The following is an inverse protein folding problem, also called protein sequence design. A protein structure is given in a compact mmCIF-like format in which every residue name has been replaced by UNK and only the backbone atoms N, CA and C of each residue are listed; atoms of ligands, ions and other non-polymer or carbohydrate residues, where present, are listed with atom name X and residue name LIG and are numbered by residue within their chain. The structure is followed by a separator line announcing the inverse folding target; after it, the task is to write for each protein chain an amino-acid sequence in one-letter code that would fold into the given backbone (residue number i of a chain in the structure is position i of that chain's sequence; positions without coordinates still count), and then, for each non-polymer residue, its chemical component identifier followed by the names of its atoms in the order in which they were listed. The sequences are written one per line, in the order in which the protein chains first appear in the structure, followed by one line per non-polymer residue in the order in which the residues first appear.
data_IF_913700640559
#
_entry.id   IF_913700640559
#
_cell.length_a   1.000
_cell.length_b   1.000
_cell.length_c   1.000
_cell.angle_alpha   90.00
_cell.angle_beta   90.00
_cell.angle_gamma   90.00
#
_symmetry.space_group_name_H-M   'P 1'
#
loop_
_entity.id
_entity.type
_entity.pdbx_description
1 polymer ?
#
# COMPACT_ATOMS: atom_id res chain seq x y z
N UNK A 1 25.34 14.19 57.36
CA UNK A 1 26.91 13.49 56.49
C UNK A 1 25.61 12.62 55.74
N UNK A 2 26.27 12.81 54.43
CA UNK A 2 27.55 13.32 53.77
C UNK A 2 27.04 13.74 52.38
N UNK A 3 27.88 15.05 51.60
CA UNK A 3 28.33 15.73 50.71
C UNK A 3 29.11 14.44 49.47
N UNK A 4 28.69 14.78 48.24
CA UNK A 4 29.38 14.50 47.47
C UNK A 4 28.80 14.58 45.76
N UNK A 5 29.20 16.04 45.20
CA UNK A 5 30.19 16.48 44.68
C UNK A 5 29.48 15.77 42.83
N UNK A 6 28.93 17.00 41.86
CA UNK A 6 29.67 17.83 41.09
C UNK A 6 30.54 16.97 39.84
N UNK A 7 29.45 16.84 38.92
CA UNK A 7 30.27 17.59 37.29
C UNK A 7 29.44 17.84 36.06
N UNK A 8 29.73 18.59 35.68
CA UNK A 8 28.46 19.04 34.64
C UNK A 8 29.24 18.13 33.00
N UNK A 9 28.03 18.10 32.22
CA UNK A 9 28.72 18.12 30.74
C UNK A 9 27.39 18.89 30.16
N UNK A 10 28.53 19.97 29.65
CA UNK A 10 27.55 20.60 28.30
C UNK A 10 27.44 19.81 27.18
N UNK A 11 26.33 19.85 26.68
CA UNK A 11 26.53 19.17 24.99
C UNK A 11 25.70 19.62 24.26
N UNK A 12 25.85 20.93 23.67
CA UNK A 12 25.24 21.78 21.98
C UNK A 12 24.96 20.91 21.34
N UNK A 13 23.84 19.89 21.39
CA UNK A 13 24.01 19.72 19.78
C UNK A 13 22.44 20.24 18.60
N UNK A 14 22.81 21.45 18.36
CA UNK A 14 22.18 22.14 16.80
C UNK A 14 22.03 20.54 16.47
N UNK A 15 20.86 19.91 15.93
CA UNK A 15 20.10 19.33 15.10
C UNK A 15 19.21 19.39 14.56
N UNK A 16 18.83 19.94 13.27
CA UNK A 16 17.66 20.42 12.42
C UNK A 16 16.69 20.33 12.67
N UNK A 17 15.78 21.06 12.94
CA UNK A 17 14.09 20.21 12.76
C UNK A 17 14.06 20.42 11.27
N UNK A 18 13.76 18.77 11.11
CA UNK A 18 13.14 18.77 9.77
C UNK A 18 11.61 18.64 9.47
N UNK A 19 10.44 19.58 9.94
CA UNK A 19 9.68 19.85 9.09
C UNK A 19 9.82 19.12 7.62
N UNK A 20 9.01 18.11 7.02
CA UNK A 20 7.80 17.01 7.65
C UNK A 20 7.90 16.13 7.26
N UNK A 21 8.25 14.68 7.49
CA UNK A 21 8.16 13.27 7.30
C UNK A 21 6.91 13.39 7.58
N UNK A 22 6.08 13.90 6.09
CA UNK A 22 5.02 13.16 5.33
C UNK A 22 4.90 11.48 4.92
N UNK A 23 5.37 10.62 5.67
CA UNK A 23 4.97 9.74 5.05
C UNK A 23 3.70 9.67 5.01
N UNK A 24 2.55 9.52 4.24
CA UNK A 24 0.95 9.28 4.41
C UNK A 24 1.06 7.72 5.03
N UNK A 25 -0.09 7.93 5.71
CA UNK A 25 -0.64 6.64 6.96
C UNK A 25 -0.39 5.37 5.83
N UNK A 26 0.20 4.44 6.21
CA UNK A 26 -0.09 3.30 5.58
C UNK A 26 -1.45 2.47 6.48
N UNK A 27 -1.99 1.40 5.79
CA UNK A 27 -2.80 0.71 5.95
C UNK A 27 -4.25 1.43 6.08
N UNK A 28 -5.20 1.16 5.02
CA UNK A 28 -6.55 -0.04 5.38
C UNK A 28 -6.47 -0.07 4.10
N UNK A 29 -6.60 -1.95 4.40
CA UNK A 29 -7.00 -3.06 3.31
C UNK A 29 -5.14 -3.11 2.99
N UNK A 30 -4.17 -3.72 3.42
CA UNK A 30 -2.66 -4.16 3.26
C UNK A 30 -2.40 -5.52 3.77
N UNK A 31 -1.44 -5.90 2.98
CA UNK A 31 -0.97 -7.58 2.90
C UNK A 31 0.21 -7.51 2.78
N UNK A 32 1.32 -7.90 3.42
CA UNK A 32 3.06 -7.62 3.17
C UNK A 32 2.98 -7.41 1.43
N UNK A 33 2.40 -8.03 0.49
CA UNK A 33 2.96 -7.84 -0.63
C UNK A 33 2.21 -6.62 -1.80
N UNK A 34 0.80 -6.64 -1.08
CA UNK A 34 0.12 -5.75 -2.03
C UNK A 34 -0.80 -4.32 -0.66
N UNK A 35 -1.36 -3.74 -1.40
CA UNK A 35 -1.98 -2.16 -0.41
C UNK A 35 -3.61 -2.08 -1.29
N UNK A 36 -4.30 -1.71 -1.16
CA UNK A 36 -5.14 -0.79 -1.21
C UNK A 36 -5.02 0.74 -1.02
N UNK A 37 -5.14 1.62 -1.51
CA UNK A 37 -4.90 3.14 -1.05
C UNK A 37 -6.05 4.04 -1.33
N UNK A 38 -6.30 5.08 -1.21
CA UNK A 38 -7.22 5.95 -1.80
C UNK A 38 -6.92 7.34 -1.29
N UNK A 39 -7.69 8.30 -2.50
CA UNK A 39 -7.47 9.96 -2.14
C UNK A 39 -8.57 10.41 -2.44
N UNK A 40 -9.11 11.59 -2.03
CA UNK A 40 -10.55 12.36 -2.19
C UNK A 40 -9.33 13.36 -3.33
N UNK A 41 -10.28 13.94 -4.29
CA UNK A 41 -9.94 14.75 -4.92
C UNK A 41 -10.76 16.15 -4.48
N UNK A 42 -10.03 17.31 -4.71
CA UNK A 42 -10.36 18.60 -4.55
C UNK A 42 -12.35 18.68 -5.15
N UNK A 43 -12.88 18.17 -6.05
CA UNK A 43 -14.43 17.92 -5.69
C UNK A 43 -14.84 17.02 -5.37
N UNK A 44 -14.61 16.29 -4.47
CA UNK A 44 -15.03 15.29 -3.24
C UNK A 44 -15.01 14.04 -4.06
N UNK A 45 -14.37 13.89 -5.21
CA UNK A 45 -14.15 12.42 -5.65
C UNK A 45 -13.12 11.56 -5.36
N UNK A 46 -13.74 9.92 -4.47
CA UNK A 46 -12.85 9.17 -4.01
C UNK A 46 -11.92 8.45 -4.89
N UNK A 47 -10.65 8.78 -5.12
CA UNK A 47 -9.67 7.97 -6.21
C UNK A 47 -9.38 6.88 -5.46
N UNK A 48 -9.50 5.49 -5.86
CA UNK A 48 -8.43 4.46 -5.39
C UNK A 48 -7.08 4.23 -6.13
N UNK A 49 -6.11 3.85 -5.29
CA UNK A 49 -4.70 2.73 -6.47
C UNK A 49 -4.75 1.86 -5.26
N UNK A 50 -4.17 1.01 -6.20
CA UNK A 50 -3.67 -0.64 -6.01
C UNK A 50 -2.31 -0.59 -6.05
N UNK A 51 -1.95 -1.12 -5.05
CA UNK A 51 -0.29 -0.93 -4.97
C UNK A 51 0.27 -2.43 -4.89
N UNK A 52 1.59 -3.22 -5.98
CA UNK A 52 2.59 -3.93 -5.33
C UNK A 52 3.66 -3.66 -4.74
N UNK A 53 4.25 -4.25 -3.87
CA UNK A 53 5.47 -4.54 -3.56
C UNK A 53 6.16 -6.08 -2.74
N UNK A 54 6.53 -7.01 -3.75
CA UNK A 54 6.56 -8.26 -3.57
C UNK A 54 8.50 -8.60 -3.39
N UNK A 55 8.86 -7.96 -4.13
CA UNK A 55 10.59 -8.00 -3.84
C UNK A 55 10.96 -9.58 -5.26
N UNK A 56 10.12 -10.26 -5.16
CA UNK A 56 10.23 -11.03 -6.02
C UNK A 56 9.76 -10.89 -7.30
N UNK A 57 10.52 -11.08 -8.35
CA UNK A 57 10.54 -10.92 -9.61
C UNK A 57 9.69 -12.04 -10.38
N UNK A 58 9.32 -11.88 -11.60
CA UNK A 58 8.40 -13.04 -12.62
C UNK A 58 7.22 -12.21 -12.94
N UNK A 59 6.02 -13.34 -13.27
CA UNK A 59 4.94 -12.85 -14.32
C UNK A 59 3.97 -13.04 -13.15
N UNK A 60 3.10 -11.84 -13.21
CA UNK A 60 2.06 -11.47 -12.17
C UNK A 60 0.64 -11.43 -12.89
N UNK A 61 -0.67 -11.16 -12.31
CA UNK A 61 -1.85 -10.72 -12.75
C UNK A 61 -2.53 -10.51 -11.50
N UNK A 62 -3.97 -9.25 -11.19
CA UNK A 62 -4.09 -8.73 -9.89
C UNK A 62 -5.95 -8.83 -10.86
N UNK A 63 -6.36 -9.03 -9.62
CA UNK A 63 -7.84 -9.19 -10.07
C UNK A 63 -8.16 -8.37 -8.77
N UNK A 64 -9.71 -7.00 -9.73
CA UNK A 64 -10.09 -5.99 -8.64
C UNK A 64 -11.18 -5.84 -8.54
N UNK A 65 -12.26 -6.25 -7.70
CA UNK A 65 -13.97 -6.26 -7.29
C UNK A 65 -14.27 -5.73 -6.34
N UNK A 66 -15.38 -5.41 -6.26
CA UNK A 66 -16.90 -5.37 -5.23
C UNK A 66 -16.81 -6.53 -4.65
N UNK A 67 -16.74 -6.62 -3.32
CA UNK A 67 -16.89 -7.83 -2.35
C UNK A 67 -18.09 -8.36 -1.93
N UNK A 68 -19.09 -6.94 -2.35
CA UNK A 68 -20.41 -7.79 -2.46
C UNK A 68 -21.32 -8.06 -3.33
N UNK A 69 -20.65 -7.83 -4.26
CA UNK A 69 -21.91 -8.24 -5.91
C UNK A 69 -20.71 -8.90 -6.96
N UNK A 70 -19.05 -9.33 -6.45
CA UNK A 70 -18.15 -9.54 -6.99
C UNK A 70 -18.05 -9.35 -8.60
N UNK A 71 -18.56 -8.18 -8.48
CA UNK A 71 -18.56 -7.14 -9.84
C UNK A 71 -16.67 -7.09 -10.32
N UNK A 72 -16.45 -6.97 -10.96
CA UNK A 72 -14.79 -6.80 -11.07
C UNK A 72 -15.16 -5.25 -12.09
N UNK A 73 -13.70 -4.71 -11.24
CA UNK A 73 -13.34 -3.17 -11.59
C UNK A 73 -12.38 -3.32 -13.16
N UNK A 74 -11.85 -4.62 -13.08
CA UNK A 74 -10.78 -5.17 -13.81
C UNK A 74 -10.08 -5.73 -13.53
N UNK A 75 -9.14 -6.56 -14.16
CA UNK A 75 -7.92 -7.12 -13.98
C UNK A 75 -6.88 -6.99 -15.21
N UNK A 76 -5.84 -6.79 -14.40
CA UNK A 76 -4.33 -6.67 -15.12
C UNK A 76 -4.36 -7.86 -15.67
N UNK A 77 -3.76 -7.75 -17.49
CA UNK A 77 -3.46 -9.00 -18.07
C UNK A 77 -2.28 -9.22 -17.11
N UNK A 78 -1.24 -10.20 -17.95
CA UNK A 78 -0.35 -10.92 -17.34
C UNK A 78 1.17 -10.10 -17.30
N UNK A 79 1.66 -9.86 -16.55
CA UNK A 79 2.58 -8.66 -16.77
C UNK A 79 3.83 -9.43 -15.97
N UNK A 80 4.82 -8.59 -16.58
CA UNK A 80 6.40 -9.09 -16.28
C UNK A 80 6.67 -8.13 -14.72
N UNK A 81 6.95 -8.28 -13.59
CA UNK A 81 7.56 -7.83 -12.79
C UNK A 81 8.78 -8.11 -12.21
N UNK A 82 9.48 -7.05 -11.96
CA UNK A 82 10.82 -6.87 -11.24
C UNK A 82 11.66 -6.65 -9.92
N UNK A 83 10.48 -6.70 -9.01
CA UNK A 83 10.70 -6.78 -7.86
C UNK A 83 10.36 -5.32 -7.41
N UNK A 84 10.12 -4.42 -8.21
CA UNK A 84 10.09 -2.96 -7.70
C UNK A 84 9.04 -2.66 -7.28
N UNK A 85 8.32 -1.26 -6.54
CA UNK A 85 6.76 -1.10 -6.11
C UNK A 85 6.63 -0.46 -7.40
N UNK A 86 5.34 -1.49 -7.78
CA UNK A 86 3.95 -1.39 -9.00
C UNK A 86 2.97 -0.29 -8.48
N UNK A 87 2.21 0.49 -9.00
CA UNK A 87 1.18 1.26 -9.03
C UNK A 87 0.05 0.70 -10.05
N UNK A 88 -1.18 0.57 -10.01
CA UNK A 88 -1.91 0.13 -10.44
C UNK A 88 -3.44 0.81 -10.19
N UNK A 89 -4.39 0.98 -11.04
CA UNK A 89 -5.64 1.85 -11.09
C UNK A 89 -5.18 3.22 -10.57
N UNK A 90 -4.20 4.27 -10.22
CA UNK A 90 -4.43 5.19 -9.49
C UNK A 90 -5.04 6.24 -10.59
N UNK A 91 -6.32 6.51 -9.42
CA UNK A 91 -7.11 7.64 -10.18
C UNK A 91 -8.55 6.97 -10.69
N UNK A 92 -8.90 5.69 -11.04
CA UNK A 92 -9.60 5.11 -12.29
C UNK A 92 -10.99 4.58 -11.54
N UNK A 93 -11.13 4.29 -9.86
CA UNK A 93 -12.07 4.25 -9.06
C UNK A 93 -12.53 5.08 -8.65
N UNK A 94 -13.90 5.94 -8.94
CA UNK A 94 -14.56 6.26 -7.94
C UNK A 94 -16.15 6.31 -7.59
N UNK A 95 -16.41 5.09 -8.34
CA UNK A 95 -17.72 4.83 -7.59
C UNK A 95 -17.49 3.82 -6.01
N UNK A 96 -16.89 4.21 -5.46
CA UNK A 96 -16.54 3.59 -4.01
C UNK A 96 -17.06 3.41 -2.90
N UNK A 97 -17.78 4.91 -2.72
CA UNK A 97 -18.63 5.28 -1.58
C UNK A 97 -19.81 4.28 -1.21
N UNK A 98 -19.55 3.53 0.22
CA UNK A 98 -20.31 2.52 0.89
C UNK A 98 -20.25 1.42 0.10
N UNK A 99 -19.32 0.82 -0.62
CA UNK A 99 -18.41 -0.57 -1.29
C UNK A 99 -17.53 -0.66 -0.02
N UNK A 100 -17.56 -2.10 -0.63
CA UNK A 100 -15.93 -2.79 -0.05
C UNK A 100 -15.36 -3.21 -1.27
N UNK A 101 -13.84 -2.72 -1.69
CA UNK A 101 -13.33 -2.96 -2.35
C UNK A 101 -11.96 -4.07 -2.43
N UNK A 102 -11.85 -5.09 -3.14
CA UNK A 102 -11.01 -6.04 -2.59
C UNK A 102 -9.82 -6.49 -3.68
N UNK A 103 -8.90 -6.35 -3.65
CA UNK A 103 -7.78 -6.84 -4.81
C UNK A 103 -7.24 -8.52 -4.70
N UNK A 104 -6.84 -8.81 -5.48
CA UNK A 104 -5.82 -10.30 -5.49
C UNK A 104 -4.50 -10.31 -6.54
N UNK A 105 -3.57 -10.12 -5.71
CA UNK A 105 -2.32 -10.64 -6.38
C UNK A 105 -1.93 -11.75 -6.51
N UNK A 106 -2.00 -12.50 -7.67
CA UNK A 106 -1.60 -14.00 -8.46
C UNK A 106 -0.15 -13.89 -9.06
N UNK A 107 0.69 -14.24 -8.07
CA UNK A 107 1.74 -15.00 -8.95
C UNK A 107 1.76 -16.43 -9.88
N UNK A 108 2.36 -16.08 -11.19
CA UNK A 108 2.40 -17.69 -12.17
C UNK A 108 3.35 -18.05 -11.37
N UNK A 109 2.85 -19.29 -10.90
CA UNK A 109 4.98 -20.17 -10.66
C UNK A 109 5.54 -20.93 -11.77
N UNK A 110 6.97 -20.85 -11.34
CA UNK A 110 7.46 -21.60 -12.53
C UNK A 110 6.71 -22.90 -12.42
N UNK A 111 6.63 -23.27 -13.57
CA UNK A 111 6.51 -24.91 -13.90
C UNK A 111 4.73 -25.09 -13.85
N UNK A 112 4.31 -23.82 -13.81
CA UNK A 112 2.29 -23.58 -14.05
C UNK A 112 1.83 -23.65 -12.14
N UNK A 113 0.19 -22.80 -12.98
CA UNK A 113 -0.58 -22.34 -11.75
C UNK A 113 -0.34 -21.54 -11.11
N UNK A 114 -0.89 -20.83 -10.18
CA UNK A 114 -1.22 -19.33 -9.46
C UNK A 114 -1.21 -19.84 -7.81
N UNK A 115 -0.25 -18.49 -7.10
CA UNK A 115 -0.15 -18.75 -5.96
C UNK A 115 -1.12 -17.37 -5.36
N UNK A 116 -1.37 -17.18 -4.58
CA UNK A 116 -1.79 -15.64 -4.12
C UNK A 116 -0.66 -15.11 -3.54
N UNK A 117 -0.53 -13.86 -3.68
CA UNK A 117 0.49 -12.98 -2.90
C UNK A 117 -0.15 -11.61 -2.12
N UNK A 118 -1.48 -11.74 -2.27
CA UNK A 118 -1.77 -10.37 -1.48
C UNK A 118 -3.62 -10.88 -1.95
N UNK A 119 -4.21 -10.30 -0.64
CA UNK A 119 -5.87 -10.23 -0.76
C UNK A 119 -6.38 -9.53 0.32
N UNK A 120 -5.97 -8.00 -0.12
CA UNK A 120 -6.30 -6.65 0.62
C UNK A 120 -7.88 -6.31 0.43
N UNK A 121 -8.27 -6.23 1.31
CA UNK A 121 -9.90 -5.75 0.78
C UNK A 121 -9.74 -4.30 1.79
N UNK A 122 -10.82 -3.15 1.29
CA UNK A 122 -11.31 -1.73 2.07
C UNK A 122 -12.31 -1.48 1.87
N UNK A 123 -13.08 -1.02 2.54
CA UNK A 123 -14.43 -0.48 2.90
C UNK A 123 -14.31 0.73 2.83
N UNK A 124 -15.00 2.09 1.91
CA UNK A 124 -14.55 2.75 0.91
C UNK A 124 -15.94 4.02 1.17
#
# INVERSE_FOLDING_TARGET
MRRGMISAALGVLLAGTVAAIGAPPAAAGGNGWMWIGSNTDPAGTRRVSVQQNTGISGTYHIDIWYWATGARYGGTGDYSYNGGTREFLKGRVSDVAGKRLCAQLWYHKPGGGYESHGLPCQDY
#
